data_IF_248165483151
#
_entry.id   IF_248165483151
#
_cell.length_a   1.000
_cell.length_b   1.000
_cell.length_c   1.000
_cell.angle_alpha   90.00
_cell.angle_beta   90.00
_cell.angle_gamma   90.00
#
_symmetry.space_group_name_H-M   'P 1'
#
loop_
_entity.id
_entity.type
_entity.pdbx_description
1 polymer ?
#
# COMPACT_ATOMS: atom_id res chain seq x y z
N UNK A 1 -26.97 -3.13 10.40
CA UNK A 1 -25.86 -2.84 9.28
C UNK A 1 -24.53 -3.35 9.93
N UNK A 2 -24.28 -4.55 8.92
CA UNK A 2 -23.86 -5.43 9.54
C UNK A 2 -21.60 -4.57 9.70
N UNK A 3 -21.12 -4.48 10.67
CA UNK A 3 -19.86 -3.97 10.97
C UNK A 3 -19.06 -4.84 10.56
N UNK A 4 -18.92 -5.64 10.06
CA UNK A 4 -17.77 -6.75 10.30
C UNK A 4 -16.62 -5.82 9.84
N UNK A 5 -15.08 -6.18 10.48
CA UNK A 5 -14.10 -5.38 10.30
C UNK A 5 -13.99 -5.64 9.05
N UNK A 6 -13.25 -4.93 7.84
CA UNK A 6 -12.95 -4.63 6.41
C UNK A 6 -11.89 -6.04 6.73
N UNK A 7 -11.52 -6.65 5.77
CA UNK A 7 -10.86 -7.94 5.58
C UNK A 7 -9.57 -7.39 4.89
N UNK A 8 -8.24 -7.53 5.72
CA UNK A 8 -7.27 -7.28 4.85
C UNK A 8 -7.21 -8.35 2.96
N UNK A 9 -6.81 -7.03 2.17
CA UNK A 9 -6.40 -8.14 1.10
C UNK A 9 -5.10 -8.79 1.42
N UNK A 10 -5.80 -10.06 0.38
CA UNK A 10 -4.69 -11.18 0.15
C UNK A 10 -3.99 -10.73 -0.79
N UNK A 11 -2.19 -10.53 -0.34
CA UNK A 11 -1.26 -10.04 -1.04
C UNK A 11 -0.88 -10.78 -1.84
N UNK A 12 -1.00 -12.19 -1.56
CA UNK A 12 -0.16 -13.08 -2.15
C UNK A 12 -0.99 -14.04 -3.43
N UNK A 13 -2.52 -13.26 -3.57
CA UNK A 13 -3.47 -14.21 -3.99
C UNK A 13 -2.84 -14.77 -5.82
N UNK A 14 -2.62 -15.68 -6.27
CA UNK A 14 -1.79 -15.61 -7.54
C UNK A 14 -2.34 -15.60 -8.85
N UNK A 15 -3.61 -14.94 -8.76
CA UNK A 15 -4.34 -14.46 -9.95
C UNK A 15 -4.16 -12.97 -10.12
N UNK A 16 -3.67 -12.18 -8.71
CA UNK A 16 -3.44 -10.83 -9.01
C UNK A 16 -2.02 -10.14 -9.81
N UNK A 17 -2.28 -10.32 -11.34
CA UNK A 17 -1.33 -9.60 -12.15
C UNK A 17 -0.32 -8.32 -12.04
N UNK A 18 -1.91 -7.39 -11.49
CA UNK A 18 -1.10 -5.83 -10.72
C UNK A 18 -1.69 -5.42 -10.04
N UNK A 19 -1.13 -4.75 -8.95
CA UNK A 19 -1.95 -3.60 -8.00
C UNK A 19 -1.68 -2.04 -8.59
N UNK A 20 -2.23 -1.39 -8.55
CA UNK A 20 -2.83 0.00 -8.84
C UNK A 20 -2.78 0.73 -7.63
N UNK A 21 -2.50 1.85 -7.50
CA UNK A 21 -2.04 2.01 -5.68
C UNK A 21 -2.04 3.81 -6.27
N UNK A 22 -2.65 4.50 -5.20
CA UNK A 22 -2.78 6.17 -5.40
C UNK A 22 -3.04 6.43 -3.91
N UNK A 23 -2.22 7.44 -3.51
CA UNK A 23 -2.13 8.64 -2.08
C UNK A 23 -3.14 9.75 -2.58
N UNK A 24 -3.86 9.91 -1.78
CA UNK A 24 -4.69 11.43 -1.52
C UNK A 24 -4.36 11.71 -0.53
N UNK A 25 -3.86 13.18 -0.69
CA UNK A 25 -3.65 13.97 0.67
C UNK A 25 -5.06 14.67 1.47
N UNK A 26 -5.48 14.14 2.48
CA UNK A 26 -6.48 14.69 3.50
C UNK A 26 -6.51 15.96 4.12
N UNK A 27 -5.33 15.53 4.78
CA UNK A 27 -5.38 16.83 5.92
C UNK A 27 -5.76 16.86 7.18
N UNK A 28 -6.63 16.26 7.42
CA UNK A 28 -7.22 15.91 8.69
C UNK A 28 -7.85 14.18 8.45
N UNK A 29 -8.05 13.44 10.03
CA UNK A 29 -8.83 12.42 9.75
C UNK A 29 -10.75 13.03 9.31
N UNK A 30 -11.14 13.62 9.81
CA UNK A 30 -12.54 13.90 9.46
C UNK A 30 -12.85 13.56 7.78
N UNK A 31 -11.37 14.53 6.57
CA UNK A 31 -11.74 15.14 5.42
C UNK A 31 -11.24 13.13 5.07
N UNK A 32 -10.50 12.21 5.20
CA UNK A 32 -9.76 11.36 5.45
C UNK A 32 -11.04 10.61 5.40
N UNK A 33 -12.19 10.31 6.02
CA UNK A 33 -13.09 9.90 6.44
C UNK A 33 -14.27 10.37 5.03
N UNK A 34 -14.40 11.40 5.13
CA UNK A 34 -15.32 11.86 3.98
C UNK A 34 -14.91 11.62 2.52
N UNK A 35 -13.68 11.34 2.13
CA UNK A 35 -13.04 10.87 0.75
C UNK A 35 -13.42 9.51 0.74
N UNK A 36 -13.11 8.71 1.83
CA UNK A 36 -13.55 6.64 2.02
C UNK A 36 -14.91 6.78 1.64
N UNK A 37 -15.64 7.09 1.80
CA UNK A 37 -17.15 7.67 2.11
C UNK A 37 -17.33 7.68 0.89
N UNK A 38 -17.05 9.29 0.20
CA UNK A 38 -17.48 9.68 -1.34
C UNK A 38 -17.04 8.90 -2.11
N UNK A 39 -15.73 8.23 -2.11
CA UNK A 39 -15.18 6.99 -3.11
C UNK A 39 -15.90 5.81 -2.77
N UNK A 40 -15.52 4.79 -1.96
CA UNK A 40 -16.53 3.65 -1.85
C UNK A 40 -17.75 3.84 -1.99
N UNK A 41 -18.42 4.93 -1.88
CA UNK A 41 -20.53 4.98 -2.24
C UNK A 41 -20.23 5.37 -3.61
N UNK A 42 -19.19 5.99 -4.26
CA UNK A 42 -19.13 5.87 -5.84
C UNK A 42 -18.76 4.83 -6.59
N UNK A 43 -17.85 3.70 -5.59
CA UNK A 43 -17.57 2.19 -6.65
C UNK A 43 -18.83 1.57 -6.64
N UNK A 44 -19.56 1.61 -5.09
CA UNK A 44 -20.34 0.72 -4.89
C UNK A 44 -21.57 0.97 -5.79
N UNK A 45 -21.57 2.25 -6.56
CA UNK A 45 -23.00 1.73 -7.44
C UNK A 45 -22.59 1.46 -8.95
N UNK A 46 -21.23 1.73 -9.06
CA UNK A 46 -20.64 1.34 -10.60
C UNK A 46 -20.56 -0.33 -10.92
N UNK A 47 -20.92 -0.54 -11.70
CA UNK A 47 -20.64 -1.96 -12.66
C UNK A 47 -18.98 -2.20 -12.34
N UNK A 48 -18.49 -2.87 -11.76
CA UNK A 48 -17.46 -3.69 -11.37
C UNK A 48 -17.08 -4.32 -12.04
N UNK A 49 -15.76 -4.89 -13.00
CA UNK A 49 -15.56 -5.87 -13.52
C UNK A 49 -15.15 -7.24 -13.05
N UNK A 50 -15.44 -8.36 -13.23
CA UNK A 50 -14.82 -9.40 -12.25
C UNK A 50 -13.34 -9.45 -12.34
N UNK A 51 -12.59 -8.33 -12.94
CA UNK A 51 -11.10 -8.83 -13.29
C UNK A 51 -10.27 -7.59 -12.28
N UNK A 52 -11.61 -7.02 -11.65
CA UNK A 52 -11.13 -6.54 -10.25
C UNK A 52 -10.84 -7.30 -9.12
N UNK A 53 -10.37 -7.65 -8.38
CA UNK A 53 -9.84 -9.20 -7.63
C UNK A 53 -10.06 -7.97 -5.97
N UNK A 54 -9.66 -6.98 -5.83
CA UNK A 54 -9.32 -6.45 -4.43
C UNK A 54 -9.89 -4.73 -4.69
N UNK A 55 -10.40 -4.11 -3.60
CA UNK A 55 -9.92 -2.37 -3.68
C UNK A 55 -10.33 -2.22 -1.98
N UNK A 56 -8.87 -1.69 -1.81
CA UNK A 56 -8.95 -1.61 0.09
C UNK A 56 -8.34 -0.04 -0.11
N UNK A 57 -9.35 0.75 0.93
CA UNK A 57 -8.93 2.36 1.37
C UNK A 57 -7.87 2.12 2.49
N UNK A 58 -7.03 2.83 2.85
CA UNK A 58 -6.30 2.88 3.94
C UNK A 58 -6.82 3.72 3.99
N UNK A 59 -6.63 4.82 5.93
CA UNK A 59 -6.33 5.78 6.66
C UNK A 59 -5.22 5.87 7.00
N UNK A 60 -4.31 7.05 6.74
CA UNK A 60 -2.69 7.20 7.33
C UNK A 60 -3.03 7.47 9.32
N UNK A 61 -2.73 7.02 10.08
CA UNK A 61 -2.43 7.19 11.62
C UNK A 61 -2.75 8.63 11.90
N UNK A 62 -2.01 9.24 11.20
CA UNK A 62 -1.53 10.37 11.43
C UNK A 62 -2.83 12.05 10.86
N UNK A 63 -3.83 11.17 10.41
CA UNK A 63 -4.87 11.70 9.59
C UNK A 63 -4.95 12.35 8.48
N UNK A 64 -3.92 12.91 7.82
CA UNK A 64 -3.25 13.30 6.47
C UNK A 64 -3.58 12.80 5.42
N UNK A 65 -3.22 11.20 5.42
CA UNK A 65 -3.36 10.49 3.82
C UNK A 65 -3.91 9.80 3.57
N UNK A 66 -4.97 9.11 2.66
CA UNK A 66 -5.45 7.89 2.23
C UNK A 66 -4.73 7.53 0.90
N UNK A 67 -4.77 6.10 1.02
CA UNK A 67 -4.33 5.21 0.10
C UNK A 67 -4.96 4.40 -0.50
N UNK A 68 -5.12 3.99 -1.46
CA UNK A 68 -6.11 3.05 -2.04
C UNK A 68 -5.11 1.89 -2.93
N UNK A 69 -5.59 0.71 -2.91
CA UNK A 69 -4.75 -0.24 -2.75
C UNK A 69 -5.87 -1.29 -3.66
N UNK A 70 -5.80 -1.08 -5.33
CA UNK A 70 -6.62 -2.45 -5.69
C UNK A 70 -6.31 -3.32 -6.61
N UNK A 71 -6.09 -4.78 -6.71
CA UNK A 71 -5.81 -5.39 -7.27
C UNK A 71 -6.23 -5.98 -8.18
N UNK A 72 -5.75 -6.15 -9.54
CA UNK A 72 -6.23 -6.67 -10.71
C UNK A 72 -5.90 -7.79 -11.25
N UNK A 73 -6.14 -8.44 -12.13
CA UNK A 73 -5.92 -9.67 -13.09
C UNK A 73 -4.90 -9.19 -14.35
N UNK A 74 -5.25 -8.14 -14.79
CA UNK A 74 -4.58 -7.13 -15.71
C UNK A 74 -4.73 -6.06 -15.76
N UNK A 75 -2.99 -5.66 -15.90
CA UNK A 75 -3.32 -3.72 -16.01
C UNK A 75 -4.08 -3.20 -17.00
N UNK A 76 -3.93 -3.58 -18.28
CA UNK A 76 -5.07 -2.56 -19.11
C UNK A 76 -6.33 -2.63 -18.63
N UNK A 77 -6.62 -3.12 -18.01
CA UNK A 77 -7.92 -3.34 -18.02
C UNK A 77 -8.15 -2.79 -16.27
N UNK A 78 -7.48 -2.49 -15.69
CA UNK A 78 -7.13 -1.82 -14.75
C UNK A 78 -6.96 -0.42 -15.08
N UNK A 79 -6.47 0.30 -16.13
CA UNK A 79 -5.88 1.31 -16.38
C UNK A 79 -7.59 1.75 -16.79
N UNK A 80 -8.13 1.16 -17.68
CA UNK A 80 -9.33 1.33 -18.66
C UNK A 80 -10.54 1.90 -17.64
N UNK A 81 -10.85 0.70 -16.71
CA UNK A 81 -11.60 0.87 -15.17
C UNK A 81 -11.55 2.62 -14.36
N UNK A 82 -10.04 2.34 -14.13
CA UNK A 82 -9.31 3.67 -13.30
C UNK A 82 -9.65 4.75 -14.16
N UNK A 83 -9.99 5.21 -15.58
CA UNK A 83 -9.96 6.01 -16.23
C UNK A 83 -12.10 6.09 -16.34
N UNK A 84 -12.60 5.51 -16.45
CA UNK A 84 -14.07 5.46 -16.48
C UNK A 84 -14.40 5.72 -15.25
N UNK A 85 -14.31 5.11 -14.18
CA UNK A 85 -14.68 5.28 -12.88
C UNK A 85 -13.56 6.75 -12.13
N UNK A 86 -12.93 6.76 -12.36
CA UNK A 86 -12.22 7.66 -11.86
C UNK A 86 -12.47 9.49 -11.74
N UNK A 87 -13.23 9.45 -13.12
CA UNK A 87 -14.08 10.48 -12.71
C UNK A 87 -15.39 10.85 -12.33
N UNK A 88 -15.72 10.15 -12.04
CA UNK A 88 -16.96 9.69 -11.16
C UNK A 88 -16.37 9.69 -9.36
N UNK A 89 -15.93 8.90 -8.99
CA UNK A 89 -14.86 8.99 -7.67
C UNK A 89 -14.35 10.54 -7.37
N UNK A 90 -13.72 11.06 -8.43
CA UNK A 90 -13.14 12.70 -7.95
C UNK A 90 -14.36 13.29 -8.04
N UNK A 91 -15.79 13.51 -8.67
CA UNK A 91 -16.44 13.98 -8.65
C UNK A 91 -17.48 14.20 -7.45
N UNK A 92 -17.84 12.99 -6.56
CA UNK A 92 -18.13 12.36 -5.48
C UNK A 92 -17.08 12.82 -4.45
N UNK A 93 -15.85 12.53 -4.37
CA UNK A 93 -14.79 13.46 -3.51
C UNK A 93 -14.74 15.09 -3.40
N UNK A 94 -14.76 15.48 -4.57
CA UNK A 94 -14.56 16.86 -5.10
C UNK A 94 -15.88 17.98 -4.21
N UNK A 95 -17.01 16.83 -4.41
CA UNK A 95 -18.36 17.25 -3.88
C UNK A 95 -18.42 17.34 -2.14
N UNK A 96 -17.54 16.25 -1.68
CA UNK A 96 -17.55 16.21 -0.71
C UNK A 96 -16.50 16.78 0.45
N UNK A 97 -15.47 16.40 -0.20
CA UNK A 97 -14.17 16.34 0.23
C UNK A 97 -13.18 17.54 -0.40
N UNK A 98 -13.78 18.98 -0.73
CA UNK A 98 -13.08 19.68 -1.68
C UNK A 98 -11.65 20.25 -1.37
N UNK A 99 -10.77 20.03 -2.43
CA UNK A 99 -9.55 20.42 -2.13
C UNK A 99 -8.58 19.06 -1.77
N UNK A 100 -8.98 18.01 -1.83
CA UNK A 100 -8.43 17.46 -1.74
C UNK A 100 -7.85 16.56 -3.00
N UNK A 101 -6.11 16.80 -2.56
CA UNK A 101 -4.62 16.36 -4.30
C UNK A 101 -4.72 15.17 -4.09
N UNK A 102 -4.49 14.16 -5.42
CA UNK A 102 -4.35 12.89 -5.61
C UNK A 102 -2.70 13.28 -6.38
N UNK A 103 -2.05 12.04 -5.94
CA UNK A 103 -0.79 11.42 -6.58
C UNK A 103 -1.38 11.28 -8.54
N UNK A 104 -0.61 10.65 -9.22
CA UNK A 104 -0.99 9.91 -10.06
C UNK A 104 -0.80 8.28 -9.97
N UNK A 105 -2.10 7.64 -10.09
CA UNK A 105 -1.69 6.69 -9.81
C UNK A 105 -0.48 5.50 -10.61
N UNK A 106 -0.13 4.59 -9.38
CA UNK A 106 0.67 3.75 -10.16
C UNK A 106 1.12 2.10 -10.15
N UNK A 107 0.97 1.63 -11.51
CA UNK A 107 0.88 -0.16 -11.66
C UNK A 107 1.96 -0.79 -11.37
N UNK A 108 2.00 -1.81 -10.36
CA UNK A 108 3.19 -1.90 -9.34
C UNK A 108 2.75 -3.98 -9.53
N UNK A 109 3.77 -4.75 -9.72
CA UNK A 109 3.68 -6.16 -9.23
C UNK A 109 4.46 -6.57 -8.28
N UNK A 110 4.00 -7.45 -7.81
CA UNK A 110 4.48 -7.74 -6.61
C UNK A 110 6.00 -8.40 -7.14
N UNK A 111 7.13 -8.87 -6.25
CA UNK A 111 7.85 -9.58 -6.96
C UNK A 111 8.23 -10.36 -5.74
N UNK A 112 8.65 -9.73 -4.16
CA UNK A 112 8.96 -10.95 -3.36
C UNK A 112 8.11 -10.88 -2.12
N UNK A 113 7.68 -11.86 -1.30
CA UNK A 113 7.04 -11.61 -0.21
C UNK A 113 7.94 -12.33 1.31
N UNK A 114 8.28 -11.82 2.21
CA UNK A 114 7.77 -12.47 3.59
C UNK A 114 6.92 -12.90 4.04
N UNK A 115 6.15 -14.04 3.90
CA UNK A 115 5.11 -14.61 4.57
C UNK A 115 4.99 -14.93 6.24
N UNK A 116 4.43 -14.57 6.47
CA UNK A 116 3.67 -15.36 8.39
C UNK A 116 2.67 -15.45 8.25
N UNK A 117 2.23 -16.46 7.71
CA UNK A 117 1.10 -17.10 7.99
C UNK A 117 -0.04 -17.35 9.17
N UNK A 118 0.93 -17.80 9.88
CA UNK A 118 0.32 -17.62 11.38
C UNK A 118 0.00 -16.55 12.14
N UNK A 119 0.28 -15.26 11.23
CA UNK A 119 0.20 -14.11 11.85
C UNK A 119 -0.88 -13.76 12.75
N UNK A 120 -1.36 -12.97 13.42
CA UNK A 120 -2.87 -12.30 13.70
C UNK A 120 -3.45 -11.42 12.74
N UNK A 121 -4.44 -11.70 12.43
CA UNK A 121 -4.96 -10.15 11.62
C UNK A 121 -4.21 -8.88 11.71
N UNK A 122 -3.78 -8.23 10.92
CA UNK A 122 -3.18 -6.48 10.80
C UNK A 122 -4.11 -5.50 11.18
N UNK A 123 -3.56 -5.18 12.55
CA UNK A 123 -4.43 -3.73 12.85
C UNK A 123 -4.04 -2.61 12.63
N UNK A 124 -2.63 -2.69 11.96
CA UNK A 124 -1.75 -1.81 11.15
C UNK A 124 -0.84 -2.31 9.83
N UNK A 125 -0.99 -1.41 8.59
CA UNK A 125 -0.69 -1.64 7.60
C UNK A 125 -0.07 -0.21 7.10
N UNK A 126 2.00 -0.46 7.14
CA UNK A 126 2.77 0.05 6.96
C UNK A 126 3.31 0.08 5.56
N UNK A 127 3.29 1.03 4.72
CA UNK A 127 3.42 1.44 3.33
C UNK A 127 4.72 1.93 3.48
N UNK A 128 6.18 1.57 3.11
CA UNK A 128 6.95 2.09 2.81
C UNK A 128 7.38 2.45 0.95
N UNK A 129 7.89 3.48 0.76
CA UNK A 129 7.74 3.88 -0.87
C UNK A 129 9.46 4.45 -0.82
N UNK A 130 10.07 4.08 -1.93
CA UNK A 130 11.11 4.83 -2.81
C UNK A 130 11.27 4.61 -4.11
N UNK A 131 11.58 6.11 -4.21
CA UNK A 131 11.55 6.51 -5.81
C UNK A 131 12.78 6.81 -6.21
N UNK A 132 13.55 5.87 -7.45
CA UNK A 132 14.54 6.27 -8.17
C UNK A 132 14.43 7.62 -9.17
N UNK A 133 15.76 7.79 -9.58
CA UNK A 133 16.51 8.63 -10.27
C UNK A 133 15.69 8.60 -11.86
N UNK A 134 15.30 8.22 -12.12
CA UNK A 134 14.79 7.05 -13.40
C UNK A 134 14.55 6.01 -13.31
N UNK A 135 13.99 5.12 -14.19
CA UNK A 135 13.47 4.04 -14.52
C UNK A 135 14.91 2.81 -14.73
N UNK A 136 14.51 1.57 -13.77
CA UNK A 136 16.12 0.61 -14.17
C UNK A 136 14.92 -0.38 -13.09
N UNK A 137 14.48 -1.70 -13.73
CA UNK A 137 14.14 -3.15 -13.56
C UNK A 137 14.75 -3.43 -12.26
N UNK A 138 16.33 -3.47 -12.77
CA UNK A 138 17.20 -4.38 -11.88
C UNK A 138 17.60 -4.04 -10.45
N UNK A 139 17.53 -2.69 -10.87
CA UNK A 139 17.54 -1.45 -9.45
C UNK A 139 16.70 -1.87 -8.53
N UNK A 140 15.46 -1.78 -9.55
CA UNK A 140 14.65 -2.08 -7.90
C UNK A 140 14.12 -3.90 -7.47
N UNK A 141 14.97 -4.42 -8.49
CA UNK A 141 14.97 -5.82 -7.48
C UNK A 141 16.12 -5.39 -6.85
N UNK A 142 17.38 -5.37 -7.43
CA UNK A 142 18.67 -5.53 -6.14
C UNK A 142 18.56 -4.88 -5.00
N UNK A 143 17.54 -3.49 -4.90
CA UNK A 143 16.75 -2.65 -3.87
C UNK A 143 16.33 -3.20 -2.61
N UNK A 144 15.09 -4.30 -3.19
CA UNK A 144 15.08 -5.27 -2.36
C UNK A 144 15.24 -6.17 -1.96
N UNK A 145 16.29 -7.11 -2.72
CA UNK A 145 16.86 -8.25 -2.22
C UNK A 145 17.60 -7.67 -1.57
N UNK A 146 18.79 -6.89 -1.39
CA UNK A 146 19.35 -6.13 -0.12
C UNK A 146 18.48 -5.81 1.44
N UNK A 147 17.33 -5.62 0.38
CA UNK A 147 16.67 -5.44 2.11
C UNK A 147 15.97 -6.70 2.52
N UNK A 148 15.35 -7.15 1.89
CA UNK A 148 15.15 -8.67 2.38
C UNK A 148 16.17 -9.71 3.18
N UNK A 149 17.52 -9.30 2.16
CA UNK A 149 18.83 -10.29 2.96
C UNK A 149 19.01 -9.70 4.12
N UNK A 150 18.98 -7.97 4.51
CA UNK A 150 19.18 -7.59 6.02
C UNK A 150 17.96 -7.82 6.81
N UNK A 151 17.21 -7.71 6.84
CA UNK A 151 15.86 -8.28 7.76
C UNK A 151 16.26 -10.36 7.78
N UNK A 152 16.44 -11.10 6.75
CA UNK A 152 17.07 -12.42 7.44
C UNK A 152 18.37 -12.76 8.00
N UNK A 153 19.36 -11.42 8.06
CA UNK A 153 20.26 -11.37 8.54
C UNK A 153 20.49 -10.93 9.88
N UNK A 154 19.49 -9.71 10.04
CA UNK A 154 19.94 -8.70 11.66
C UNK A 154 18.21 -9.20 11.49
N UNK A 155 17.62 -10.27 12.02
CA UNK A 155 16.12 -10.31 12.53
C UNK A 155 15.96 -9.07 13.97
N UNK A 156 14.90 -8.41 13.21
CA UNK A 156 14.60 -7.69 14.53
C UNK A 156 13.59 -8.79 15.73
N UNK A 157 14.09 -8.33 16.99
CA UNK A 157 12.87 -8.88 18.14
C UNK A 157 11.34 -8.93 17.71
N UNK A 158 10.82 -10.35 17.74
CA UNK A 158 9.74 -10.50 17.07
C UNK A 158 8.47 -9.64 17.71
N UNK A 159 8.62 -8.15 17.37
CA UNK A 159 7.94 -6.98 17.58
C UNK A 159 6.67 -7.20 17.11
N UNK A 160 5.78 -8.01 16.59
CA UNK A 160 4.32 -8.07 16.63
C UNK A 160 4.49 -7.97 14.85
N UNK A 161 5.30 -8.08 14.32
CA UNK A 161 5.63 -7.40 12.70
C UNK A 161 5.25 -9.12 11.79
N UNK A 162 3.86 -8.83 10.76
CA UNK A 162 3.36 -9.57 10.12
C UNK A 162 3.75 -10.11 9.09
N UNK A 163 3.26 -10.61 8.01
CA UNK A 163 3.81 -10.64 6.84
C UNK A 163 4.45 -9.28 6.00
N UNK A 164 5.35 -9.52 4.98
CA UNK A 164 6.03 -7.98 4.31
C UNK A 164 5.71 -8.09 2.55
N UNK A 165 5.32 -7.71 1.55
CA UNK A 165 5.63 -7.77 0.61
C UNK A 165 5.80 -7.05 -0.49
N UNK A 166 6.74 -6.93 -0.99
CA UNK A 166 7.64 -6.52 -1.97
C UNK A 166 7.54 -6.05 -3.38
N UNK A 167 6.86 -4.78 -4.12
CA UNK A 167 6.24 -4.14 -5.52
C UNK A 167 7.38 -3.62 -6.05
N UNK A 168 7.40 -3.84 -7.37
CA UNK A 168 8.11 -3.23 -8.41
C UNK A 168 7.11 -2.54 -9.45
N UNK A 169 7.26 -1.09 -9.46
CA UNK A 169 6.65 -0.32 -10.42
C UNK A 169 6.58 -0.91 -11.69
N UNK A 170 5.82 -1.11 -12.72
CA UNK A 170 5.83 -1.31 -14.43
C UNK A 170 6.59 0.14 -14.82
N UNK A 171 6.60 1.15 -14.29
CA UNK A 171 7.51 2.56 -14.79
C UNK A 171 8.97 2.13 -14.75
N UNK A 172 9.12 1.45 -13.79
CA UNK A 172 11.14 0.98 -13.17
C UNK A 172 11.30 1.65 -12.29
N UNK A 173 10.18 3.12 -11.77
CA UNK A 173 11.10 4.25 -11.26
C UNK A 173 10.42 3.83 -9.47
N UNK A 174 10.11 2.46 -9.36
CA UNK A 174 9.55 2.92 -7.77
C UNK A 174 9.26 1.55 -6.96
N UNK A 175 9.35 1.38 -5.98
CA UNK A 175 9.32 0.25 -4.82
C UNK A 175 8.66 0.49 -3.77
N UNK A 176 7.43 -0.06 -3.42
CA UNK A 176 6.51 -0.26 -2.97
C UNK A 176 6.47 -1.34 -1.80
N UNK A 177 6.16 -1.22 -0.55
CA UNK A 177 6.66 -2.21 0.25
C UNK A 177 5.16 -2.06 1.17
N UNK A 178 4.37 -3.10 1.47
CA UNK A 178 3.38 -3.34 2.34
C UNK A 178 3.51 -4.58 2.75
N UNK A 179 3.87 -3.86 4.55
CA UNK A 179 4.15 -4.93 5.88
C UNK A 179 2.62 -4.34 6.74
N UNK A 180 3.10 -6.16 7.33
CA UNK A 180 1.64 -6.13 7.92
C UNK A 180 2.19 -6.10 9.60
N UNK A 181 1.39 -4.99 10.22
CA UNK A 181 1.55 -5.41 11.87
C UNK A 181 0.64 -5.61 12.80
N UNK A 182 0.31 -6.35 13.95
CA UNK A 182 -0.66 -6.38 14.68
C UNK A 182 -1.13 -4.63 15.18
N UNK A 183 -0.49 -4.25 15.47
CA UNK A 183 -0.87 -2.50 15.48
C UNK A 183 0.68 -1.33 15.28
N UNK A 184 0.14 -0.32 15.73
CA UNK A 184 1.05 0.46 15.28
C UNK A 184 1.79 0.49 16.46
N UNK A 185 1.82 0.69 17.59
CA UNK A 185 2.65 0.62 18.53
C UNK A 185 3.72 -0.63 18.40
N UNK A 186 3.44 -1.84 18.22
CA UNK A 186 4.35 -2.97 17.62
C UNK A 186 5.53 -2.21 16.76
N UNK A 187 4.57 -1.26 15.75
CA UNK A 187 6.03 -1.18 14.65
C UNK A 187 6.48 -0.11 15.01
N UNK A 188 5.90 1.44 15.78
CA UNK A 188 6.72 2.10 16.47
C UNK A 188 7.61 1.74 17.41
N UNK A 189 7.65 0.22 18.32
CA UNK A 189 8.93 -0.02 19.17
C UNK A 189 9.83 -1.05 18.36
N UNK A 190 9.60 -1.24 17.32
CA UNK A 190 10.36 -1.86 16.27
C UNK A 190 11.52 -0.86 15.79
N UNK A 191 11.04 0.27 15.20
CA UNK A 191 11.72 1.14 14.67
C UNK A 191 12.52 2.01 15.73
N UNK A 192 12.03 2.12 17.31
CA UNK A 192 12.59 3.32 17.91
C UNK A 192 13.95 2.08 18.62
N UNK A 193 13.64 0.70 18.54
CA UNK A 193 14.94 -0.41 18.85
C UNK A 193 15.70 -0.36 18.03
N UNK A 194 15.58 0.37 16.94
CA UNK A 194 16.47 0.35 15.85
C UNK A 194 17.54 1.38 15.55
N UNK A 195 17.42 2.35 16.86
CA UNK A 195 18.34 3.51 16.88
C UNK A 195 19.67 2.81 16.94
N UNK A 196 19.77 1.59 17.31
CA UNK A 196 21.41 1.07 17.27
C UNK A 196 22.06 0.60 15.42
N UNK A 197 21.55 0.97 15.08
CA UNK A 197 21.72 0.69 13.07
C UNK A 197 22.95 1.46 13.01
N UNK A 198 23.84 0.86 12.94
CA UNK A 198 25.20 1.01 13.39
C UNK A 198 25.75 1.51 11.76
N UNK A 199 26.62 2.33 11.04
CA UNK A 199 27.27 2.45 9.72
C UNK A 199 27.48 1.25 9.22
N UNK A 200 26.68 0.24 8.50
CA UNK A 200 27.15 -0.55 7.91
C UNK A 200 26.01 -1.77 8.08
N UNK A 201 24.98 -1.63 8.83
CA UNK A 201 23.69 -2.60 8.96
C UNK A 201 23.28 -2.19 7.66
N UNK A 202 22.35 -3.57 7.42
CA UNK A 202 21.45 -3.98 5.85
C UNK A 202 20.44 -2.56 5.89
N UNK A 203 19.62 -2.03 6.96
CA UNK A 203 19.13 -0.92 6.77
C UNK A 203 19.66 -0.01 6.47
N UNK A 204 21.46 0.37 6.50
CA UNK A 204 21.87 1.79 6.32
C UNK A 204 21.84 1.44 4.81
N UNK A 205 22.38 0.59 4.66
CA UNK A 205 23.00 0.41 3.01
C UNK A 205 21.51 0.58 2.17
N UNK A 206 20.40 -0.08 3.06
CA UNK A 206 19.34 0.09 2.05
C UNK A 206 18.98 1.15 1.46
N UNK A 207 19.07 2.52 3.15
CA UNK A 207 18.95 4.06 2.73
C UNK A 207 19.86 4.95 1.94
N UNK A 208 21.13 4.25 2.20
CA UNK A 208 22.26 5.04 0.95
C UNK A 208 22.31 4.45 -0.13
N UNK A 209 21.25 3.03 -0.79
CA UNK A 209 21.45 2.66 -2.08
C UNK A 209 21.36 3.85 -2.75
N UNK A 210 22.13 3.80 -4.30
CA UNK A 210 22.42 4.60 -5.22
C UNK A 210 20.59 4.85 -6.07
N UNK A 211 21.04 6.11 -6.55
CA UNK A 211 19.67 6.83 -7.08
C UNK A 211 18.41 6.92 -6.37
N UNK A 212 18.52 7.04 -5.24
CA UNK A 212 17.35 6.77 -4.81
C UNK A 212 16.98 8.29 -3.90
N UNK A 213 15.86 9.42 -4.96
CA UNK A 213 15.90 10.38 -4.40
C UNK A 213 14.70 10.76 -3.21
N UNK A 214 13.45 9.87 -3.57
CA UNK A 214 12.98 9.35 -2.11
C UNK A 214 12.94 8.72 -1.82
N UNK A 215 12.56 8.43 -0.36
CA UNK A 215 11.72 7.44 0.63
C UNK A 215 11.11 8.30 1.86
N UNK A 216 9.95 7.17 2.34
CA UNK A 216 9.18 7.32 2.78
C UNK A 216 8.43 5.96 3.72
N UNK A 217 7.71 6.04 5.01
CA UNK A 217 7.17 5.45 5.64
C UNK A 217 5.94 5.67 6.06
N UNK A 218 4.67 5.49 5.88
CA UNK A 218 3.43 5.47 6.50
C UNK A 218 2.67 4.72 6.89
N UNK A 219 2.40 5.03 8.62
CA UNK A 219 1.46 3.66 9.00
C UNK A 219 -0.34 4.11 8.68
N UNK A 220 -0.73 2.77 8.38
CA UNK A 220 -2.19 3.11 7.86
C UNK A 220 -3.30 1.94 8.40
N UNK A 221 -4.66 2.25 8.66
CA UNK A 221 -5.28 1.57 9.16
C UNK A 221 -6.53 1.15 7.76
N UNK A 222 -6.84 -0.27 7.68
CA UNK A 222 -7.76 -0.58 6.78
C UNK A 222 -9.64 -0.09 7.24
N UNK A 223 -9.94 0.91 6.49
CA UNK A 223 -10.89 1.72 6.40
C UNK A 223 -12.13 1.02 6.31
N UNK A 224 -12.08 0.69 4.74
CA UNK A 224 -12.94 0.00 4.09
C UNK A 224 -12.13 -0.97 2.77
N UNK A 225 -13.18 -1.91 2.78
CA UNK A 225 -12.46 -2.92 1.75
C UNK A 225 -14.18 -3.41 0.36
N UNK A 226 -13.37 -3.88 -0.78
CA UNK A 226 -14.42 -4.92 -1.47
C UNK A 226 -13.55 -5.62 -2.11
N UNK A 227 -14.09 -6.81 -2.12
CA UNK A 227 -14.01 -8.31 -2.27
C UNK A 227 -14.41 -8.00 -4.00
N UNK A 228 -13.58 -8.31 -4.72
CA UNK A 228 -14.06 -8.23 -6.62
C UNK A 228 -14.43 -10.15 -6.39
N UNK A 229 -15.68 -9.71 -7.50
CA UNK A 229 -16.14 -10.94 -8.28
C UNK A 229 -17.31 -11.10 -7.44
N UNK A 230 -17.44 -10.83 -6.71
CA UNK A 230 -19.16 -10.79 -5.96
C UNK A 230 -20.21 -9.86 -6.10
N UNK A 231 -21.21 -10.27 -6.58
CA UNK A 231 -22.19 -9.46 -6.61
C UNK A 231 -22.31 -8.61 -5.05
N UNK A 232 -22.65 -7.38 -5.52
CA UNK A 232 -22.72 -6.59 -4.30
C UNK A 232 -23.87 -6.63 -3.49
#
# INVERSE_FOLDING_TARGET
MDQSAPVAPDITRPDAGVAIVREFVAGTAGRQRDLIDAAFGAVRVAAVPPTLLSLTWLASTDGEKVLSYAQWTAEDEALLFSRVLGTSVQQAVAARAPGITASPAVSYRRYRSAARPDAPPPGCIVIGTVEFDGPDADRQRAWIDLVLDALESEPAPDAGGGSRHFHVSTDGTRVLSYAEWIDEASHLEAVAGDGTVGDGSGVARARAFPGIVRAGVTRYRIERAIAGGGAL
#
